data_IF_477539604173
#
_entry.id   IF_477539604173
#
_cell.length_a   1.000
_cell.length_b   1.000
_cell.length_c   1.000
_cell.angle_alpha   90.00
_cell.angle_beta   90.00
_cell.angle_gamma   90.00
#
_symmetry.space_group_name_H-M   'P 1'
#
loop_
_entity.id
_entity.type
_entity.pdbx_description
1 polymer ?
#
# COMPACT_ATOMS: atom_id res chain seq x y z
N UNK A 1 -0.90 11.89 2.43
CA UNK A 1 0.23 12.81 3.04
C UNK A 1 0.52 14.28 2.39
N UNK A 2 0.92 14.26 1.22
CA UNK A 2 1.07 15.26 0.29
C UNK A 2 -0.05 16.58 -0.09
N UNK A 3 -1.39 15.65 -0.23
CA UNK A 3 -2.48 16.49 -0.19
C UNK A 3 -2.71 17.42 1.41
N UNK A 4 -2.63 16.81 1.97
CA UNK A 4 -2.74 17.44 3.38
C UNK A 4 -1.75 18.21 3.76
N UNK A 5 -0.59 18.38 3.06
CA UNK A 5 0.80 18.95 3.74
C UNK A 5 0.86 18.42 5.04
N UNK A 6 1.27 19.55 6.29
CA UNK A 6 1.57 19.11 7.04
C UNK A 6 1.17 18.41 8.21
N UNK A 7 -0.54 18.52 8.12
CA UNK A 7 -1.52 17.56 8.94
C UNK A 7 -1.61 16.48 8.48
N UNK A 8 -0.90 15.84 7.35
CA UNK A 8 -0.59 14.59 7.19
C UNK A 8 0.33 13.93 7.88
N UNK A 9 1.65 14.32 8.77
CA UNK A 9 2.30 13.75 9.43
C UNK A 9 2.19 14.40 11.00
N UNK A 10 0.95 14.28 11.44
CA UNK A 10 0.52 14.98 13.05
C UNK A 10 -0.15 13.54 12.94
N UNK A 11 -0.05 13.05 14.27
CA UNK A 11 -0.31 11.72 14.96
C UNK A 11 -1.88 12.12 15.57
N UNK A 12 -2.45 13.29 15.19
CA UNK A 12 -3.51 13.68 15.33
C UNK A 12 -4.09 13.28 14.04
N UNK A 13 -4.03 13.06 13.09
CA UNK A 13 -5.02 12.91 11.76
C UNK A 13 -4.86 11.40 11.75
N UNK A 14 -6.24 10.58 11.30
CA UNK A 14 -6.36 9.54 10.74
C UNK A 14 -5.52 8.87 9.39
N UNK A 15 -4.99 10.00 8.62
CA UNK A 15 -4.17 9.75 7.47
C UNK A 15 -3.06 9.24 7.58
N UNK A 16 -2.20 9.77 8.49
CA UNK A 16 -0.47 9.32 8.59
C UNK A 16 -1.09 7.82 9.11
N UNK A 17 -1.58 6.99 9.85
CA UNK A 17 -2.03 6.03 10.30
C UNK A 17 -2.32 5.33 9.37
N UNK A 18 -3.58 6.06 8.13
CA UNK A 18 -4.01 5.08 7.28
C UNK A 18 -3.00 4.61 6.15
N UNK A 19 -2.03 5.77 6.07
CA UNK A 19 -0.71 5.62 5.43
C UNK A 19 0.21 4.50 5.70
N UNK A 20 0.52 4.47 6.82
CA UNK A 20 1.17 3.42 7.53
C UNK A 20 0.68 1.47 7.29
N UNK A 21 -0.81 1.50 7.59
CA UNK A 21 -1.37 0.50 7.63
C UNK A 21 -1.10 0.38 5.95
N UNK A 22 -1.60 1.02 4.64
CA UNK A 22 -1.58 0.12 3.65
C UNK A 22 0.20 0.35 3.24
N UNK A 23 1.11 0.42 4.19
CA UNK A 23 2.60 0.35 3.78
C UNK A 23 2.83 -1.36 4.28
N UNK A 24 2.52 -1.62 5.48
CA UNK A 24 2.05 -3.22 6.10
C UNK A 24 0.88 -3.98 5.10
N UNK A 25 0.20 -3.42 4.80
CA UNK A 25 -0.09 -4.72 4.02
C UNK A 25 0.11 -5.33 2.65
N UNK A 26 0.95 -4.10 1.82
CA UNK A 26 2.16 -4.20 0.94
C UNK A 26 3.02 -5.73 1.21
N UNK A 27 3.18 -5.91 2.27
CA UNK A 27 4.16 -7.05 2.43
C UNK A 27 3.40 -8.86 3.28
N UNK A 28 2.32 -8.49 3.94
CA UNK A 28 1.73 -9.10 4.75
C UNK A 28 1.23 -10.11 4.30
N UNK A 29 -0.09 -9.52 3.08
CA UNK A 29 -0.47 -10.82 2.67
C UNK A 29 -0.04 -10.76 1.26
N UNK A 30 0.88 -10.93 1.14
CA UNK A 30 1.78 -10.97 -0.38
C UNK A 30 2.36 -9.84 -0.93
N UNK A 31 3.07 -9.68 -1.33
CA UNK A 31 4.74 -8.56 -1.20
C UNK A 31 3.79 -8.31 -3.01
N UNK A 32 4.09 -6.69 -3.44
CA UNK A 32 2.95 -6.26 -4.32
C UNK A 32 3.90 -6.79 -5.79
N UNK A 33 5.60 -7.46 -5.11
CA UNK A 33 5.92 -8.15 -6.30
C UNK A 33 5.77 -9.50 -6.56
N UNK A 34 5.25 -10.21 -5.41
CA UNK A 34 4.18 -11.92 -5.87
C UNK A 34 2.92 -11.82 -6.13
N UNK A 35 2.28 -10.83 -5.68
CA UNK A 35 0.94 -10.15 -6.28
C UNK A 35 0.82 -10.09 -8.02
N UNK A 36 1.90 -9.16 -8.61
CA UNK A 36 1.57 -9.14 -9.81
C UNK A 36 2.60 -10.39 -10.70
N UNK A 37 3.19 -11.05 -10.44
CA UNK A 37 3.60 -12.41 -10.39
C UNK A 37 2.96 -12.99 -11.08
N UNK A 38 1.88 -13.15 -9.74
CA UNK A 38 0.48 -13.94 -10.03
C UNK A 38 0.03 -13.13 -10.88
N UNK A 39 -0.62 -12.18 -11.17
CA UNK A 39 -1.44 -11.27 -11.92
C UNK A 39 -0.94 -11.76 -13.63
N UNK A 40 0.44 -11.44 -13.55
CA UNK A 40 1.09 -11.52 -14.70
C UNK A 40 1.13 -12.86 -15.09
N UNK A 41 1.15 -14.02 -14.42
CA UNK A 41 0.60 -15.79 -14.79
C UNK A 41 -0.56 -15.88 -15.13
N UNK A 42 -1.79 -15.36 -14.50
CA UNK A 42 -3.02 -14.91 -14.74
C UNK A 42 -3.38 -14.56 -16.31
N UNK A 43 -3.18 -13.63 -16.68
CA UNK A 43 -3.31 -12.76 -17.46
C UNK A 43 -2.40 -13.23 -18.64
N UNK A 44 -1.37 -13.72 -18.82
CA UNK A 44 -0.56 -14.15 -19.91
C UNK A 44 -0.68 -15.63 -20.35
N UNK A 45 -1.17 -16.42 -18.68
CA UNK A 45 -0.77 -17.74 -18.78
C UNK A 45 -1.93 -18.01 -20.09
N UNK A 46 -1.40 -18.97 -21.67
CA UNK A 46 -1.76 -20.07 -22.06
C UNK A 46 -2.53 -20.91 -21.25
#
# INVERSE_FOLDING_TARGET
VQLMGGYGYCKEFPVERMMRDVKITQIYEGSNQIQRMIIGREVIGK
#
